data_IF_471965724067
#
_entry.id   IF_471965724067
#
_cell.length_a   1.000
_cell.length_b   1.000
_cell.length_c   1.000
_cell.angle_alpha   90.00
_cell.angle_beta   90.00
_cell.angle_gamma   90.00
#
_symmetry.space_group_name_H-M   'P 1'
#
loop_
_entity.id
_entity.type
_entity.pdbx_description
1 polymer ?
#
# COMPACT_ATOMS: atom_id res chain seq x y z
N UNK A 1 11.21 -33.97 -21.27
CA UNK A 1 11.79 -32.86 -20.87
C UNK A 1 11.56 -32.22 -19.38
N UNK A 2 12.25 -31.98 -18.82
CA UNK A 2 11.85 -31.25 -17.65
C UNK A 2 11.48 -29.79 -17.87
N UNK A 3 10.68 -29.61 -17.12
CA UNK A 3 10.94 -27.61 -17.23
C UNK A 3 10.04 -27.09 -15.85
N UNK A 4 10.62 -25.70 -16.73
CA UNK A 4 10.48 -24.83 -15.05
C UNK A 4 8.56 -24.23 -15.55
N UNK A 5 8.53 -23.78 -14.30
CA UNK A 5 7.21 -23.72 -14.25
C UNK A 5 7.69 -21.76 -13.17
N UNK A 6 6.32 -20.52 -13.79
CA UNK A 6 7.09 -19.21 -13.30
C UNK A 6 5.64 -18.92 -12.90
N UNK A 7 5.18 -18.74 -12.03
CA UNK A 7 3.84 -18.62 -11.33
C UNK A 7 4.30 -17.01 -11.03
N UNK A 8 3.48 -15.94 -11.37
CA UNK A 8 3.28 -14.32 -11.07
C UNK A 8 1.68 -14.13 -10.55
N UNK A 9 2.08 -12.80 -9.61
CA UNK A 9 0.69 -12.36 -9.45
C UNK A 9 -0.54 -12.38 -10.28
N UNK A 10 0.16 -11.67 -11.15
CA UNK A 10 -0.84 -10.85 -12.24
C UNK A 10 -0.71 -11.21 -13.58
N UNK A 11 -1.62 -11.42 -14.58
CA UNK A 11 -1.13 -11.80 -16.18
C UNK A 11 -0.28 -10.67 -16.51
N UNK A 12 -0.21 -9.76 -16.48
CA UNK A 12 0.83 -8.34 -17.15
C UNK A 12 2.22 -8.90 -16.52
N UNK A 13 2.32 -9.30 -15.16
CA UNK A 13 3.76 -9.30 -14.86
C UNK A 13 4.01 -11.07 -15.49
N UNK A 14 3.00 -11.85 -15.50
CA UNK A 14 3.68 -13.45 -16.18
C UNK A 14 3.79 -12.93 -17.31
N UNK A 15 3.29 -11.55 -18.46
CA UNK A 15 3.86 -11.36 -19.80
C UNK A 15 5.43 -10.72 -19.47
N UNK A 16 5.35 -9.70 -18.61
CA UNK A 16 6.93 -9.24 -18.70
C UNK A 16 7.89 -10.38 -18.21
N UNK A 17 7.55 -11.56 -17.74
CA UNK A 17 8.81 -12.66 -17.29
C UNK A 17 8.85 -13.89 -18.51
N UNK A 18 7.38 -13.93 -18.98
CA UNK A 18 7.85 -14.57 -20.89
C UNK A 18 8.49 -14.02 -21.90
N UNK A 19 8.95 -12.08 -21.41
CA UNK A 19 9.33 -11.94 -22.32
C UNK A 19 10.47 -11.22 -21.75
N UNK A 20 11.03 -11.43 -20.79
CA UNK A 20 12.36 -11.09 -20.60
C UNK A 20 13.00 -12.83 -20.48
N UNK A 21 12.14 -14.05 -20.47
CA UNK A 21 12.92 -15.20 -20.58
C UNK A 21 12.91 -15.56 -22.06
N UNK A 22 12.25 -14.79 -22.83
CA UNK A 22 12.55 -15.09 -24.62
C UNK A 22 11.25 -16.21 -24.65
N UNK A 23 10.62 -16.74 -23.23
CA UNK A 23 9.90 -18.36 -23.68
C UNK A 23 8.22 -17.36 -25.21
N UNK A 24 8.76 -17.64 -26.11
CA UNK A 24 8.05 -17.91 -27.28
C UNK A 24 6.72 -19.01 -27.31
N UNK A 25 6.12 -19.16 -26.68
CA UNK A 25 5.49 -20.56 -26.95
C UNK A 25 4.19 -20.15 -26.83
N UNK A 26 3.13 -21.66 -26.48
CA UNK A 26 1.67 -21.64 -27.46
C UNK A 26 1.26 -20.84 -25.93
N UNK A 27 -0.22 -19.85 -26.30
CA UNK A 27 -0.88 -19.14 -25.27
C UNK A 27 -2.19 -20.25 -24.72
N UNK A 28 -2.28 -20.67 -23.44
CA UNK A 28 -3.04 -21.79 -23.30
C UNK A 28 -4.23 -20.68 -22.78
N UNK A 29 -5.20 -21.20 -21.78
CA UNK A 29 -6.09 -20.45 -21.07
C UNK A 29 -5.69 -20.09 -19.74
N UNK A 30 -5.13 -19.09 -19.29
CA UNK A 30 -4.16 -19.12 -18.23
C UNK A 30 -2.70 -19.51 -18.10
N UNK A 31 -2.05 -19.78 -19.24
CA UNK A 31 -0.90 -19.54 -19.02
C UNK A 31 -0.06 -19.49 -20.49
N UNK A 32 1.35 -19.62 -20.55
CA UNK A 32 1.77 -19.67 -21.82
C UNK A 32 3.34 -20.85 -21.73
N UNK A 33 3.06 -21.78 -22.44
CA UNK A 33 3.97 -22.69 -22.58
C UNK A 33 4.98 -22.93 -23.81
N UNK A 34 6.12 -23.48 -22.98
CA UNK A 34 7.46 -23.88 -24.76
C UNK A 34 7.98 -24.93 -24.14
N UNK A 35 8.78 -25.18 -24.68
CA UNK A 35 9.29 -26.62 -24.74
C UNK A 35 10.49 -26.76 -23.35
N UNK A 36 10.78 -25.76 -22.73
CA UNK A 36 11.19 -25.87 -21.49
C UNK A 36 10.63 -25.66 -20.41
N UNK A 37 9.74 -24.32 -20.78
CA UNK A 37 9.25 -23.47 -19.84
C UNK A 37 7.82 -23.30 -19.71
N UNK A 38 7.03 -23.10 -18.77
CA UNK A 38 5.66 -22.42 -18.17
C UNK A 38 5.45 -21.18 -17.47
N UNK A 39 4.77 -20.63 -17.33
CA UNK A 39 4.28 -19.20 -17.38
C UNK A 39 2.29 -18.81 -17.17
N UNK A 40 2.80 -18.85 -15.63
CA UNK A 40 1.51 -18.71 -15.21
C UNK A 40 1.21 -18.05 -14.11
N UNK A 41 -0.02 -17.12 -14.01
CA UNK A 41 -0.53 -16.19 -12.96
C UNK A 41 -1.34 -16.41 -11.83
N UNK A 42 -1.40 -15.90 -11.17
CA UNK A 42 -2.74 -15.39 -10.20
C UNK A 42 -3.38 -14.67 -10.55
N UNK A 43 -4.36 -13.98 -9.88
CA UNK A 43 -5.15 -12.62 -10.67
C UNK A 43 -5.53 -12.33 -9.13
N UNK A 44 -4.57 -11.82 -8.63
CA UNK A 44 -4.33 -11.88 -6.81
C UNK A 44 -4.61 -13.02 -6.14
N UNK A 45 -5.50 -12.94 -5.52
CA UNK A 45 -6.06 -14.20 -4.35
C UNK A 45 -7.27 -15.03 -4.84
N UNK A 46 -6.30 -15.79 -5.23
CA UNK A 46 -6.84 -17.17 -5.46
C UNK A 46 -7.76 -17.95 -4.40
N UNK A 47 -7.33 -18.14 -3.10
CA UNK A 47 -7.75 -18.69 -2.11
C UNK A 47 -7.73 -17.09 -1.02
N UNK A 48 -8.97 -17.92 -0.14
CA UNK A 48 -9.26 -16.68 0.91
C UNK A 48 -9.43 -17.92 2.17
N UNK A 49 -9.52 -17.19 3.71
CA UNK A 49 -10.11 -17.76 4.62
C UNK A 49 -11.30 -17.70 4.16
N UNK A 50 -12.41 -18.95 4.70
CA UNK A 50 -13.63 -18.91 4.92
C UNK A 50 -14.12 -18.48 5.66
N UNK A 51 -15.67 -18.05 5.79
CA UNK A 51 -16.47 -17.45 6.32
C UNK A 51 -16.70 -18.09 7.64
N UNK A 52 -17.09 -17.51 8.54
CA UNK A 52 -17.37 -18.49 9.59
C UNK A 52 -18.55 -19.36 10.03
N UNK A 53 -19.34 -19.23 8.85
CA UNK A 53 -20.42 -20.11 8.80
C UNK A 53 -19.77 -21.66 8.48
N UNK A 54 -18.95 -21.19 7.28
CA UNK A 54 -18.20 -22.41 7.15
C UNK A 54 -17.75 -23.50 8.20
N UNK A 55 -17.41 -22.90 9.43
CA UNK A 55 -17.28 -23.77 10.80
C UNK A 55 -18.38 -24.25 11.51
N UNK A 56 -19.42 -23.61 11.60
CA UNK A 56 -20.34 -24.17 11.97
C UNK A 56 -21.92 -23.18 11.89
N UNK A 57 -22.75 -23.30 11.22
CA UNK A 57 -24.02 -22.72 10.55
C UNK A 57 -24.81 -22.03 11.77
N UNK A 58 -24.75 -21.71 13.37
CA UNK A 58 -24.93 -20.83 13.61
C UNK A 58 -24.21 -19.50 13.47
N UNK A 59 -23.14 -19.34 12.83
CA UNK A 59 -22.57 -18.04 12.90
C UNK A 59 -23.27 -17.45 11.57
N UNK A 60 -23.92 -18.41 10.23
CA UNK A 60 -24.55 -17.38 9.53
C UNK A 60 -25.34 -16.27 10.03
N UNK A 61 -25.63 -16.58 10.94
CA UNK A 61 -26.94 -15.67 11.30
C UNK A 61 -25.68 -14.30 12.66
N UNK A 62 -25.29 -13.48 12.02
CA UNK A 62 -25.49 -12.64 13.15
C UNK A 62 -25.46 -11.80 14.01
N UNK A 63 -25.45 -12.59 15.37
CA UNK A 63 -25.43 -12.57 17.26
C UNK A 63 -24.64 -11.84 17.86
N UNK A 64 -24.46 -11.20 18.85
CA UNK A 64 -23.92 -11.18 20.32
C UNK A 64 -23.01 -12.05 20.90
N UNK A 65 -24.38 -12.95 21.02
CA UNK A 65 -24.41 -14.40 21.61
C UNK A 65 -22.81 -15.20 20.66
N UNK A 66 -22.97 -14.99 19.33
CA UNK A 66 -22.34 -15.53 18.74
C UNK A 66 -20.47 -15.03 18.44
N UNK A 67 -20.50 -14.35 19.53
CA UNK A 67 -19.21 -13.13 19.64
C UNK A 67 -18.54 -13.11 21.03
N UNK A 68 -17.29 -13.56 20.93
CA UNK A 68 -16.21 -13.53 19.72
C UNK A 68 -16.37 -14.43 19.44
N UNK A 69 -16.15 -14.52 17.27
CA UNK A 69 -15.52 -15.84 16.58
C UNK A 69 -14.33 -16.20 16.74
N UNK A 70 -13.81 -17.47 17.54
CA UNK A 70 -12.25 -17.42 17.86
C UNK A 70 -11.97 -19.05 17.17
N UNK A 71 -11.40 -19.52 15.89
CA UNK A 71 -11.50 -20.41 15.76
C UNK A 71 -10.37 -21.14 15.79
N UNK A 72 -10.05 -22.74 16.35
CA UNK A 72 -8.97 -23.17 16.62
C UNK A 72 -7.93 -23.34 15.20
N UNK A 73 -8.67 -24.29 14.28
CA UNK A 73 -7.91 -24.26 13.04
C UNK A 73 -8.61 -23.33 12.03
N UNK A 74 -7.65 -22.45 11.66
CA UNK A 74 -8.32 -21.57 10.77
C UNK A 74 -8.62 -22.27 9.19
N UNK A 75 -9.58 -22.10 8.38
CA UNK A 75 -9.78 -23.01 6.90
C UNK A 75 -9.73 -22.03 5.96
N UNK A 76 -9.61 -22.79 4.78
CA UNK A 76 -9.25 -21.82 3.67
C UNK A 76 -10.27 -22.49 2.51
N UNK A 77 -10.46 -21.69 1.74
CA UNK A 77 -11.84 -21.56 0.55
C UNK A 77 -10.64 -21.24 -1.14
N UNK A 78 -11.21 -21.65 -1.91
CA UNK A 78 -10.90 -21.09 -3.31
C UNK A 78 -11.82 -20.32 -3.28
N UNK A 79 -12.18 -19.11 -3.80
CA UNK A 79 -12.40 -17.94 -3.64
C UNK A 79 -13.06 -18.50 -5.04
N UNK A 80 -14.58 -18.14 -5.46
CA UNK A 80 -15.46 -18.75 -6.72
C UNK A 80 -15.38 -17.94 -7.74
N UNK A 81 -15.39 -16.81 -7.48
CA UNK A 81 -14.93 -15.94 -8.64
C UNK A 81 -13.73 -16.37 -9.41
N UNK A 82 -13.23 -17.14 -8.83
CA UNK A 82 -11.17 -17.02 -9.82
C UNK A 82 -11.22 -18.52 -9.76
N UNK A 83 -12.34 -19.83 -9.28
CA UNK A 83 -11.70 -20.98 -9.31
C UNK A 83 -11.19 -22.21 -10.94
N UNK A 84 -11.95 -21.38 -11.70
CA UNK A 84 -11.62 -21.85 -13.50
C UNK A 84 -9.67 -21.54 -13.07
N UNK A 85 -9.18 -19.98 -12.74
CA UNK A 85 -8.12 -20.02 -12.85
C UNK A 85 -7.29 -20.70 -11.66
N UNK A 86 -7.76 -20.96 -10.41
CA UNK A 86 -7.47 -21.71 -9.77
C UNK A 86 -7.14 -23.65 -10.51
N UNK A 87 -8.11 -24.20 -10.43
CA UNK A 87 -7.54 -25.30 -11.37
C UNK A 87 -6.76 -25.45 -12.05
N UNK A 88 -6.78 -23.84 -12.79
CA UNK A 88 -5.50 -24.63 -14.10
C UNK A 88 -4.35 -24.34 -13.72
N UNK A 89 -4.01 -23.07 -12.50
CA UNK A 89 -3.06 -23.29 -11.92
C UNK A 89 -2.19 -24.41 -11.12
N UNK A 90 -3.63 -25.14 -10.33
CA UNK A 90 -3.56 -26.15 -9.83
C UNK A 90 -2.89 -27.78 -10.27
N UNK A 91 -3.47 -27.31 -11.56
CA UNK A 91 -3.11 -28.55 -12.56
C UNK A 91 -1.27 -28.29 -13.35
N UNK A 92 -1.31 -27.17 -13.33
CA UNK A 92 0.24 -26.83 -13.84
C UNK A 92 1.17 -27.14 -12.61
N UNK A 93 1.07 -26.75 -11.75
CA UNK A 93 1.69 -26.90 -10.35
C UNK A 93 2.00 -28.27 -10.45
N UNK A 94 1.08 -29.23 -10.63
CA UNK A 94 1.40 -31.20 -10.36
C UNK A 94 1.48 -31.47 -11.25
N UNK A 95 2.15 -30.42 -12.69
CA UNK A 95 1.91 -31.23 -13.84
C UNK A 95 3.89 -32.33 -13.50
N UNK A 96 3.52 -33.77 -13.77
CA UNK A 96 4.82 -34.77 -13.88
C UNK A 96 6.24 -34.20 -14.86
N UNK A 97 6.06 -33.51 -15.66
CA UNK A 97 7.10 -32.10 -16.42
C UNK A 97 7.51 -31.80 -15.92
N UNK A 98 7.44 -30.78 -14.83
CA UNK A 98 7.23 -29.42 -14.06
C UNK A 98 8.25 -30.18 -12.79
N UNK A 99 9.29 -29.79 -12.16
CA UNK A 99 10.51 -29.96 -11.70
C UNK A 99 10.51 -28.99 -10.87
N UNK A 100 10.66 -27.41 -11.11
CA UNK A 100 11.04 -26.22 -10.63
C UNK A 100 10.15 -25.64 -10.40
N UNK A 101 9.43 -24.65 -9.43
CA UNK A 101 8.56 -23.64 -9.70
C UNK A 101 9.46 -22.56 -8.91
N UNK A 102 9.47 -21.32 -9.90
CA UNK A 102 9.60 -20.13 -9.62
C UNK A 102 8.41 -19.41 -9.46
N UNK A 103 8.76 -18.67 -7.87
CA UNK A 103 7.83 -17.75 -7.17
C UNK A 103 7.94 -16.70 -8.06
N UNK A 104 7.15 -15.87 -8.95
CA UNK A 104 7.21 -14.62 -9.12
C UNK A 104 5.87 -13.70 -8.62
N UNK A 105 5.72 -14.06 -7.57
CA UNK A 105 4.65 -13.05 -6.60
C UNK A 105 5.34 -11.95 -6.23
N UNK A 106 4.78 -10.55 -6.06
CA UNK A 106 5.42 -9.75 -5.73
C UNK A 106 6.17 -9.63 -4.60
N UNK A 107 7.40 -9.20 -4.33
CA UNK A 107 8.76 -9.01 -3.57
C UNK A 107 8.15 -8.72 -2.05
N UNK A 108 7.37 -9.21 -1.30
CA UNK A 108 6.79 -8.64 0.00
C UNK A 108 5.90 -9.99 0.55
N UNK A 109 5.33 -9.52 1.59
CA UNK A 109 4.41 -10.43 2.50
C UNK A 109 3.14 -11.15 1.37
N UNK A 110 2.64 -9.81 1.09
CA UNK A 110 1.73 -10.41 0.16
C UNK A 110 1.93 -11.48 -0.67
N UNK A 111 2.59 -11.09 -1.32
CA UNK A 111 3.21 -11.77 -2.80
C UNK A 111 3.23 -12.89 -2.62
N UNK A 112 4.37 -13.67 -0.78
CA UNK A 112 4.40 -14.86 -0.27
C UNK A 112 3.43 -15.51 -0.13
N UNK A 113 1.97 -14.45 0.84
CA UNK A 113 1.22 -15.46 1.00
C UNK A 113 0.33 -16.03 -0.04
N UNK A 114 0.16 -15.17 -1.27
CA UNK A 114 -0.54 -15.39 -2.27
C UNK A 114 -0.23 -16.77 -2.50
N UNK A 115 1.00 -17.15 -2.83
CA UNK A 115 1.52 -18.22 -3.43
C UNK A 115 1.54 -19.41 -2.49
N UNK A 116 2.07 -19.05 -1.07
CA UNK A 116 1.62 -20.16 0.14
C UNK A 116 0.44 -20.59 0.29
N UNK A 117 -0.74 -19.95 -0.04
CA UNK A 117 -2.21 -20.36 0.30
C UNK A 117 -2.06 -21.30 -1.16
N UNK A 118 -1.89 -20.60 -2.83
CA UNK A 118 -2.19 -21.21 -3.47
C UNK A 118 -1.94 -22.88 -3.70
N UNK A 119 0.01 -23.03 -3.52
CA UNK A 119 0.43 -24.23 -3.37
C UNK A 119 -0.04 -25.24 -1.85
N UNK A 120 -0.45 -24.52 -1.16
CA UNK A 120 -1.30 -25.54 0.26
C UNK A 120 -2.16 -26.13 -0.69
N UNK A 121 -3.42 -25.43 -0.81
CA UNK A 121 -4.87 -25.76 -1.72
C UNK A 121 -4.77 -26.55 -2.74
N UNK A 122 -3.52 -26.61 -3.65
CA UNK A 122 -2.91 -27.34 -4.78
C UNK A 122 -2.57 -28.50 -4.42
N UNK A 123 -2.28 -28.50 -3.19
CA UNK A 123 -1.24 -30.01 -2.86
C UNK A 123 -0.13 -29.98 -3.34
N UNK A 124 0.93 -29.23 -3.39
CA UNK A 124 1.91 -28.78 -4.21
C UNK A 124 3.26 -29.94 -3.17
N UNK A 125 3.50 -30.85 -3.69
CA UNK A 125 4.50 -32.00 -3.55
C UNK A 125 5.49 -32.26 -4.18
N UNK A 126 7.01 -32.26 -3.71
CA UNK A 126 8.11 -32.98 -4.23
C UNK A 126 8.83 -32.20 -5.26
N UNK A 127 8.52 -30.86 -5.25
CA UNK A 127 8.91 -29.70 -6.24
C UNK A 127 9.75 -29.25 -5.68
N UNK A 128 11.19 -28.57 -6.69
CA UNK A 128 11.89 -27.79 -6.05
C UNK A 128 11.24 -26.11 -6.02
N UNK A 129 11.15 -25.80 -5.21
CA UNK A 129 10.17 -24.06 -5.10
C UNK A 129 11.44 -23.13 -5.18
N UNK A 130 11.62 -22.18 -5.93
CA UNK A 130 12.66 -21.25 -5.11
C UNK A 130 11.91 -19.71 -5.82
N UNK A 131 12.40 -19.18 -4.91
CA UNK A 131 11.34 -17.41 -4.51
C UNK A 131 12.60 -16.50 -5.44
N UNK A 132 11.45 -15.56 -6.67
CA UNK A 132 12.20 -14.96 -6.83
C UNK A 132 12.05 -13.33 -6.03
N UNK A 133 12.90 -13.01 -5.95
CA UNK A 133 13.07 -11.61 -5.39
C UNK A 133 13.29 -10.50 -5.95
N UNK A 134 12.94 -9.47 -6.53
CA UNK A 134 12.69 -8.46 -7.44
C UNK A 134 12.54 -7.05 -7.20
N UNK A 135 13.05 -5.47 -7.26
CA UNK A 135 12.77 -4.39 -7.09
C UNK A 135 11.77 -3.69 -8.06
N UNK A 136 12.38 -4.06 -9.14
CA UNK A 136 11.23 -3.48 -10.11
C UNK A 136 11.35 -4.53 -11.58
N UNK A 137 10.48 -4.56 -12.42
CA UNK A 137 9.96 -5.45 -13.82
C UNK A 137 10.84 -5.33 -14.90
N UNK A 138 12.01 -4.65 -14.87
CA UNK A 138 12.83 -4.32 -15.77
C UNK A 138 13.58 -6.00 -16.54
N UNK A 139 13.21 -6.06 -17.71
CA UNK A 139 14.40 -7.25 -17.75
C UNK A 139 15.26 -7.91 -17.01
N UNK A 140 16.36 -7.43 -17.14
CA UNK A 140 17.87 -6.74 -16.17
C UNK A 140 17.45 -7.54 -14.92
N UNK A 141 16.48 -7.02 -14.55
CA UNK A 141 16.06 -7.14 -12.92
C UNK A 141 15.13 -9.02 -12.37
N UNK A 142 14.30 -9.16 -13.81
CA UNK A 142 13.63 -10.36 -13.70
C UNK A 142 15.07 -11.10 -13.94
N UNK A 143 15.51 -10.94 -15.14
CA UNK A 143 16.92 -12.46 -15.33
C UNK A 143 17.68 -12.35 -13.72
N UNK A 144 18.07 -11.34 -12.90
CA UNK A 144 18.72 -11.59 -12.37
C UNK A 144 18.14 -12.22 -11.05
N UNK A 145 16.79 -11.99 -10.76
CA UNK A 145 16.00 -12.17 -9.60
C UNK A 145 16.17 -13.79 -9.70
N UNK A 146 15.95 -14.21 -11.28
CA UNK A 146 15.73 -15.76 -11.08
C UNK A 146 17.40 -16.65 -11.11
N UNK A 147 17.98 -16.07 -11.70
CA UNK A 147 19.48 -16.19 -11.23
C UNK A 147 19.93 -16.57 -9.77
N UNK A 148 19.54 -15.54 -8.97
CA UNK A 148 19.56 -15.00 -7.62
C UNK A 148 18.26 -16.02 -6.56
N UNK A 149 17.38 -17.05 -7.44
CA UNK A 149 16.28 -16.99 -6.58
C UNK A 149 16.52 -18.08 -5.66
N UNK A 150 16.42 -18.09 -4.60
CA UNK A 150 16.58 -18.59 -2.97
C UNK A 150 15.58 -19.84 -3.06
N UNK A 151 15.66 -20.81 -1.97
CA UNK A 151 14.96 -21.68 -1.66
C UNK A 151 13.57 -21.29 -0.89
N UNK A 152 12.44 -21.79 -1.46
CA UNK A 152 11.27 -21.15 -0.86
C UNK A 152 11.26 -20.93 0.78
N UNK A 153 11.74 -21.98 1.35
CA UNK A 153 12.43 -22.43 2.86
C UNK A 153 12.75 -21.46 3.37
N UNK A 154 13.69 -20.25 2.59
CA UNK A 154 14.31 -18.95 3.41
C UNK A 154 13.21 -17.74 3.53
N UNK A 155 12.20 -18.31 3.39
CA UNK A 155 11.03 -17.43 3.36
C UNK A 155 10.20 -17.55 4.45
N UNK A 156 10.13 -18.74 4.84
CA UNK A 156 9.33 -19.59 6.39
C UNK A 156 8.80 -18.38 7.08
N UNK A 157 10.15 -17.32 7.69
CA UNK A 157 9.76 -16.75 8.54
C UNK A 157 8.29 -15.15 7.87
N UNK A 158 8.83 -14.81 6.69
CA UNK A 158 7.94 -13.92 6.21
C UNK A 158 6.86 -15.05 6.07
N UNK A 159 6.47 -15.98 5.36
CA UNK A 159 5.26 -16.60 5.08
C UNK A 159 4.35 -16.56 6.38
N UNK A 160 5.25 -16.91 7.77
CA UNK A 160 4.55 -16.94 8.92
C UNK A 160 4.34 -15.70 9.62
N UNK A 161 4.56 -14.73 9.40
CA UNK A 161 4.53 -13.12 9.82
C UNK A 161 2.85 -12.91 8.42
N UNK A 162 3.35 -13.19 7.50
CA UNK A 162 1.48 -13.18 6.64
C UNK A 162 0.92 -13.36 6.66
N UNK A 163 0.82 -14.87 6.91
CA UNK A 163 -0.15 -15.77 7.66
C UNK A 163 -0.96 -15.04 9.13
N UNK A 164 0.37 -14.88 9.86
CA UNK A 164 -0.21 -14.11 11.08
C UNK A 164 -1.22 -12.68 11.08
N UNK A 165 -0.39 -12.05 10.20
CA UNK A 165 -1.28 -11.00 9.68
C UNK A 165 -2.74 -10.79 9.10
N UNK A 166 -2.83 -11.73 8.30
CA UNK A 166 -3.62 -12.09 7.55
C UNK A 166 -4.90 -12.93 8.49
N UNK A 167 -4.49 -13.62 9.55
CA UNK A 167 -5.58 -14.40 10.47
C UNK A 167 -5.92 -12.92 11.86
N UNK A 168 -4.90 -12.06 12.49
CA UNK A 168 -5.32 -10.93 13.10
C UNK A 168 -6.36 -9.84 11.96
N UNK A 169 -6.48 -9.68 11.23
CA UNK A 169 -7.04 -8.36 10.35
C UNK A 169 -8.45 -9.28 9.93
N UNK A 170 -8.56 -10.85 9.51
CA UNK A 170 -9.79 -11.75 9.66
C UNK A 170 -10.31 -11.51 10.74
N UNK A 171 -10.02 -11.95 12.17
CA UNK A 171 -10.21 -11.80 13.70
C UNK A 171 -10.63 -10.52 13.99
N UNK A 172 -9.71 -9.12 13.52
CA UNK A 172 -10.66 -8.43 14.23
C UNK A 172 -11.65 -8.02 12.91
N UNK A 173 -11.39 -8.46 11.64
CA UNK A 173 -12.46 -7.82 10.66
C UNK A 173 -13.70 -8.36 11.12
N UNK A 174 -13.70 -9.37 11.02
CA UNK A 174 -15.05 -10.41 11.62
C UNK A 174 -15.98 -10.02 12.68
N UNK A 175 -15.10 -9.90 13.77
CA UNK A 175 -15.72 -9.82 15.16
C UNK A 175 -16.03 -7.94 15.44
N UNK A 176 -15.23 -7.33 14.72
CA UNK A 176 -15.43 -5.63 15.37
C UNK A 176 -16.36 -5.17 14.23
N UNK A 177 -16.83 -5.58 12.86
CA UNK A 177 -17.78 -4.91 12.42
C UNK A 177 -18.93 -6.43 12.61
N UNK A 178 -19.21 -7.57 12.82
CA UNK A 178 -20.58 -7.63 13.50
C UNK A 178 -21.05 -6.91 14.63
N UNK A 179 -19.61 -6.83 15.54
CA UNK A 179 -20.34 -5.55 16.52
C UNK A 179 -20.95 -4.40 16.41
N UNK A 180 -20.37 -3.74 15.82
CA UNK A 180 -20.56 -2.57 15.38
C UNK A 180 -21.93 -2.49 14.37
N UNK A 181 -22.03 -3.58 13.42
CA UNK A 181 -23.35 -3.73 12.90
C UNK A 181 -24.34 -3.99 13.55
N UNK A 182 -24.42 -4.85 13.99
CA UNK A 182 -25.68 -4.79 15.51
C UNK A 182 -25.77 -4.10 16.10
N UNK A 183 -24.74 -3.49 16.95
CA UNK A 183 -25.11 -2.48 17.66
C UNK A 183 -25.49 -0.86 17.58
N UNK A 184 -25.18 -0.77 16.35
CA UNK A 184 -25.07 0.67 15.17
C UNK A 184 -25.77 0.93 14.14
N UNK A 185 -26.16 -0.19 13.57
CA UNK A 185 -26.28 -0.57 12.42
C UNK A 185 -27.85 0.24 11.89
N UNK A 186 -28.68 -0.48 13.32
CA UNK A 186 -30.30 -0.06 12.92
C UNK A 186 -29.99 1.41 12.43
N UNK A 187 -29.34 2.13 13.73
CA UNK A 187 -29.50 3.75 13.94
C UNK A 187 -29.12 4.11 12.06
N UNK A 188 -27.96 3.66 12.45
CA UNK A 188 -26.92 3.95 11.15
C UNK A 188 -28.15 3.67 10.10
N UNK A 189 -28.53 2.80 9.79
CA UNK A 189 -29.79 2.62 8.64
C UNK A 189 -31.01 3.16 8.45
N UNK A 190 -31.37 3.82 9.79
CA UNK A 190 -32.69 5.28 9.57
C UNK A 190 -32.10 6.39 9.32
N UNK A 191 -30.45 6.69 9.53
CA UNK A 191 -30.44 7.96 9.64
C UNK A 191 -29.75 7.59 7.86
N UNK A 192 -29.20 7.41 7.14
CA UNK A 192 -29.22 6.90 5.78
C UNK A 192 -30.53 6.79 4.67
N UNK A 193 -31.40 6.53 5.33
CA UNK A 193 -32.45 6.10 4.72
C UNK A 193 -32.45 4.43 4.10
N UNK A 194 -31.56 3.67 4.61
CA UNK A 194 -31.27 2.37 3.93
C UNK A 194 -31.76 1.28 4.97
N UNK A 195 -32.17 -0.07 4.13
CA UNK A 195 -32.52 -1.09 4.72
C UNK A 195 -31.81 -1.91 5.50
N UNK A 196 -30.59 -1.71 5.35
CA UNK A 196 -29.58 -2.48 6.18
C UNK A 196 -27.93 -2.02 5.83
N UNK A 197 -27.41 -1.45 7.33
CA UNK A 197 -25.93 -0.76 6.76
C UNK A 197 -25.23 -1.48 7.41
N UNK A 198 -24.50 -2.45 6.92
CA UNK A 198 -22.83 -2.96 7.46
C UNK A 198 -21.83 -2.47 7.51
N UNK A 199 -21.55 -1.43 9.16
CA UNK A 199 -20.36 -0.93 9.60
C UNK A 199 -19.32 -1.72 9.48
N UNK A 200 -18.30 -1.62 8.52
CA UNK A 200 -16.60 -2.64 8.31
C UNK A 200 -15.77 -1.80 9.30
N UNK A 201 -15.14 -2.76 9.72
CA UNK A 201 -14.12 -2.61 10.62
C UNK A 201 -12.81 -3.54 9.57
N UNK A 202 -11.49 -2.41 9.52
CA UNK A 202 -10.58 -3.02 8.89
C UNK A 202 -9.11 -2.24 9.45
N UNK A 203 -8.43 -2.75 10.04
CA UNK A 203 -7.35 -1.82 10.18
C UNK A 203 -6.60 -0.60 9.47
N UNK A 204 -6.41 -0.47 7.98
CA UNK A 204 -6.20 0.38 7.35
C UNK A 204 -7.77 1.37 7.59
N UNK A 205 -8.77 0.65 6.24
CA UNK A 205 -9.84 1.51 6.43
C UNK A 205 -10.68 2.33 7.59
N UNK A 206 -10.20 1.89 8.89
CA UNK A 206 -10.61 2.39 10.21
C UNK A 206 -9.63 3.74 10.28
N UNK A 207 -8.30 3.63 10.34
CA UNK A 207 -7.44 4.50 10.45
C UNK A 207 -7.52 5.59 9.24
N UNK A 208 -7.95 5.20 8.16
CA UNK A 208 -7.95 6.02 6.95
C UNK A 208 -9.19 6.78 7.35
N UNK A 209 -10.27 6.66 7.79
CA UNK A 209 -11.84 6.81 8.16
C UNK A 209 -11.55 8.11 9.52
N UNK A 210 -10.77 7.62 10.35
CA UNK A 210 -10.39 8.50 11.85
C UNK A 210 -9.80 9.50 11.32
N UNK A 211 -8.44 9.75 9.68
CA UNK A 211 -8.36 10.51 9.59
C UNK A 211 -9.04 11.57 8.34
N UNK A 212 -9.52 11.05 7.76
CA UNK A 212 -10.51 12.05 6.96
C UNK A 212 -11.51 12.34 8.13
N UNK A 213 -12.13 11.98 9.31
CA UNK A 213 -12.66 12.67 9.86
C UNK A 213 -12.33 13.44 10.56
N UNK A 214 -11.14 13.68 11.46
CA UNK A 214 -10.54 14.63 11.99
C UNK A 214 -10.36 15.90 11.28
N UNK A 215 -9.96 15.81 10.10
CA UNK A 215 -9.77 16.61 8.53
C UNK A 215 -11.05 17.26 8.44
N UNK A 216 -12.18 16.50 9.01
CA UNK A 216 -13.22 17.40 7.95
C UNK A 216 -13.77 18.50 9.44
N UNK A 217 -13.54 17.76 10.39
CA UNK A 217 -13.46 18.79 12.22
C UNK A 217 -13.37 19.11 12.29
N UNK A 218 -11.24 19.30 12.17
CA UNK A 218 -10.85 20.94 11.50
C UNK A 218 -11.53 21.86 11.03
N UNK A 219 -11.97 21.76 9.23
CA UNK A 219 -12.22 22.08 8.51
C UNK A 219 -13.48 23.28 8.57
N UNK A 220 -14.22 22.41 9.72
CA UNK A 220 -15.76 23.25 10.13
C UNK A 220 -15.02 23.69 11.04
N UNK A 221 -14.05 23.42 12.34
CA UNK A 221 -13.80 24.40 13.09
C UNK A 221 -12.88 25.10 12.75
N UNK A 222 -12.39 25.59 11.64
CA UNK A 222 -11.93 26.31 11.18
C UNK A 222 -11.93 27.88 11.05
N UNK A 223 -11.07 28.88 11.72
CA UNK A 223 -11.37 29.92 12.18
C UNK A 223 -9.95 30.61 10.89
N UNK A 224 -10.53 31.43 10.34
CA UNK A 224 -10.00 32.36 9.71
C UNK A 224 -8.90 33.20 9.81
N UNK A 225 -7.40 33.43 10.01
CA UNK A 225 -6.92 33.81 11.01
C UNK A 225 -5.82 34.74 10.33
N UNK A 226 -5.98 36.36 10.12
CA UNK A 226 -5.19 36.83 9.32
C UNK A 226 -3.81 36.83 9.86
N UNK A 227 -3.02 37.11 8.64
CA UNK A 227 -1.66 36.98 9.12
C UNK A 227 -1.03 37.58 7.73
N UNK A 228 0.23 38.49 8.07
CA UNK A 228 1.00 39.37 7.68
C UNK A 228 2.62 38.82 7.04
N UNK A 229 2.48 39.08 5.82
CA UNK A 229 4.02 38.19 5.21
C UNK A 229 4.19 39.76 4.50
N UNK A 230 5.97 39.85 4.46
CA UNK A 230 6.88 40.55 4.16
C UNK A 230 7.44 40.10 3.31
N UNK A 231 7.16 40.61 1.95
CA UNK A 231 8.18 40.81 0.98
C UNK A 231 8.92 41.80 0.46
N UNK A 232 9.97 41.45 -0.15
CA UNK A 232 10.63 42.59 -0.54
C UNK A 232 10.57 42.29 -2.25
N UNK A 233 11.13 43.19 -2.91
CA UNK A 233 11.75 43.35 -4.64
C UNK A 233 12.61 44.25 -4.47
N UNK A 234 13.94 43.26 -4.75
CA UNK A 234 15.00 43.19 -4.52
C UNK A 234 15.69 43.70 -6.25
N UNK A 235 16.55 44.23 -6.82
CA UNK A 235 17.54 44.72 -7.50
C UNK A 235 18.68 44.47 -7.69
N UNK A 236 18.84 43.12 -7.94
CA UNK A 236 20.09 42.62 -7.95
C UNK A 236 20.89 42.76 -9.00
N UNK A 237 22.17 43.21 -9.04
CA UNK A 237 22.73 43.20 -10.15
C UNK A 237 23.91 42.63 -10.77
N UNK A 238 23.64 41.64 -12.25
CA UNK A 238 24.06 40.47 -12.81
C UNK A 238 25.60 40.59 -12.84
N UNK A 239 26.69 39.94 -12.90
CA UNK A 239 27.75 40.16 -13.04
C UNK A 239 27.94 40.81 -14.64
N UNK A 240 27.22 40.99 -15.56
CA UNK A 240 27.28 41.49 -16.66
C UNK A 240 26.64 42.76 -16.49
N UNK A 241 26.32 43.77 -15.37
CA UNK A 241 25.94 44.60 -15.75
C UNK A 241 24.30 45.18 -15.14
N UNK A 242 23.42 43.90 -15.61
CA UNK A 242 21.61 43.71 -15.61
C UNK A 242 21.02 44.16 -14.65
N UNK A 243 20.06 44.57 -14.34
CA UNK A 243 19.57 44.90 -13.42
C UNK A 243 18.93 43.37 -13.50
N UNK A 244 18.68 42.36 -12.71
CA UNK A 244 17.31 41.58 -12.53
C UNK A 244 16.56 42.04 -11.45
N UNK A 245 15.28 41.77 -11.34
CA UNK A 245 14.46 41.89 -10.23
C UNK A 245 14.18 40.56 -9.40
N UNK A 246 14.18 40.87 -8.35
CA UNK A 246 14.24 39.53 -7.36
C UNK A 246 13.02 39.57 -6.33
N UNK A 247 12.32 39.01 -6.12
CA UNK A 247 10.88 39.13 -5.41
C UNK A 247 11.44 38.27 -4.06
N UNK A 248 12.11 38.57 -2.88
CA UNK A 248 12.09 37.49 -1.57
C UNK A 248 11.16 37.57 -0.47
N UNK A 249 10.82 36.50 0.06
CA UNK A 249 10.16 36.72 1.25
C UNK A 249 10.95 36.49 2.26
N UNK A 250 10.77 37.41 3.84
CA UNK A 250 11.14 37.62 4.98
C UNK A 250 10.85 36.33 5.84
N UNK A 251 11.49 35.01 6.46
CA UNK A 251 11.31 34.75 7.23
C UNK A 251 12.46 34.34 8.72
N UNK A 252 12.30 34.38 9.88
CA UNK A 252 12.35 34.32 10.92
C UNK A 252 13.77 33.02 10.75
N UNK A 253 15.17 33.32 10.87
CA UNK A 253 15.89 32.18 10.90
C UNK A 253 15.89 32.35 12.60
N UNK A 254 17.16 31.13 13.04
CA UNK A 254 17.70 30.90 14.46
C UNK A 254 18.18 32.22 14.67
N UNK A 255 18.31 32.21 15.55
CA UNK A 255 19.09 33.68 16.43
C UNK A 255 18.83 34.69 15.59
N UNK A 256 17.76 35.24 14.68
CA UNK A 256 16.86 36.42 14.27
C UNK A 256 16.00 36.94 15.56
N UNK A 257 15.78 38.27 15.49
CA UNK A 257 14.97 38.59 16.38
C UNK A 257 13.64 38.21 16.39
N UNK A 258 12.94 37.28 15.67
CA UNK A 258 11.52 36.86 15.84
C UNK A 258 11.06 35.51 16.24
N UNK A 259 12.32 34.83 15.47
CA UNK A 259 12.40 33.18 15.39
C UNK A 259 12.07 32.89 17.07
N UNK A 260 10.41 31.65 16.94
CA UNK A 260 10.61 30.97 18.07
C UNK A 260 9.47 32.26 18.86
N UNK A 261 9.39 33.74 18.67
CA UNK A 261 8.54 34.34 19.39
C UNK A 261 7.49 34.28 19.15
N UNK A 262 6.30 34.40 20.65
CA UNK A 262 4.47 34.42 19.95
C UNK A 262 3.95 35.13 18.95
N UNK A 263 4.69 36.53 18.48
CA UNK A 263 4.34 37.27 17.42
C UNK A 263 4.24 37.07 15.75
N UNK A 264 4.86 35.59 15.45
CA UNK A 264 4.67 34.86 14.85
C UNK A 264 4.04 33.74 14.37
N UNK A 265 2.81 33.53 13.11
CA UNK A 265 1.66 32.13 13.14
C UNK A 265 2.70 31.50 12.84
N UNK A 266 3.76 31.34 11.93
CA UNK A 266 4.43 30.70 11.61
C UNK A 266 6.29 31.41 11.26
N UNK A 267 7.13 30.63 10.85
CA UNK A 267 8.63 31.71 9.88
C UNK A 267 8.50 33.05 9.42
N UNK A 268 7.55 32.78 8.83
CA UNK A 268 7.28 34.26 7.89
C UNK A 268 5.83 34.90 7.84
N UNK A 269 4.85 34.49 8.85
CA UNK A 269 3.52 35.12 9.14
C UNK A 269 3.44 36.07 10.21
N UNK A 270 3.84 37.55 10.75
CA UNK A 270 3.31 37.79 11.57
C UNK A 270 2.01 38.19 11.94
N UNK A 271 1.32 37.99 13.34
CA UNK A 271 -0.16 37.91 13.77
C UNK A 271 -0.97 39.36 13.25
N UNK A 272 0.44 40.16 13.83
CA UNK A 272 -0.27 41.64 13.77
C UNK A 272 0.56 42.09 12.65
N UNK A 273 -0.35 43.45 11.85
CA UNK A 273 0.07 43.81 11.01
C UNK A 273 1.33 45.06 11.62
N UNK A 274 1.15 45.60 12.37
CA UNK A 274 1.89 46.48 12.82
C UNK A 274 3.50 45.63 13.29
N UNK A 275 3.66 44.56 13.31
CA UNK A 275 4.92 44.11 13.45
C UNK A 275 5.55 43.88 11.99
N UNK A 276 4.39 43.69 11.12
CA UNK A 276 5.12 43.63 9.66
C UNK A 276 5.80 44.69 9.55
N UNK A 277 4.82 45.89 10.05
CA UNK A 277 5.42 47.32 9.23
C UNK A 277 6.54 47.55 10.08
N UNK A 278 6.93 47.55 11.82
CA UNK A 278 8.05 47.37 12.27
C UNK A 278 9.37 46.85 11.68
N UNK A 279 9.29 45.49 11.42
CA UNK A 279 10.08 44.60 10.59
C UNK A 279 10.47 45.66 9.03
N UNK A 280 9.82 45.78 8.19
CA UNK A 280 9.68 46.77 6.64
C UNK A 280 10.73 48.08 7.29
N UNK A 281 9.97 48.98 8.18
CA UNK A 281 10.86 50.10 9.01
C UNK A 281 12.18 49.57 8.83
N UNK A 282 12.08 48.79 10.23
CA UNK A 282 14.04 48.41 9.97
C UNK A 282 14.45 47.74 8.99
N UNK A 283 14.25 47.15 8.16
CA UNK A 283 14.83 47.06 6.48
C UNK A 283 15.08 47.86 5.73
N UNK A 284 14.26 49.15 5.93
CA UNK A 284 14.67 50.31 5.40
C UNK A 284 15.60 51.25 5.83
N UNK A 285 15.91 51.15 6.82
CA UNK A 285 16.69 52.02 7.83
C UNK A 285 17.99 51.44 7.39
N UNK A 286 18.04 50.29 7.25
CA UNK A 286 19.49 49.48 7.11
C UNK A 286 20.21 49.79 5.88
N UNK A 287 21.32 49.77 5.99
CA UNK A 287 22.45 49.91 4.45
C UNK A 287 21.97 48.36 3.30
N UNK A 288 22.38 49.29 2.44
CA UNK A 288 22.25 47.83 1.02
C UNK A 288 22.76 46.63 1.66
N UNK A 289 21.09 45.87 1.62
CA UNK A 289 21.21 44.49 1.99
C UNK A 289 22.33 43.60 0.86
N UNK A 290 23.07 42.77 1.46
CA UNK A 290 23.89 42.21 0.57
C UNK A 290 23.42 40.43 0.67
N UNK A 291 23.49 39.71 -0.25
CA UNK A 291 23.40 38.38 -0.55
C UNK A 291 24.31 37.05 -0.26
N UNK A 292 24.63 36.67 0.86
CA UNK A 292 25.25 35.80 1.18
C UNK A 292 25.38 34.36 0.84
N UNK A 293 24.34 34.06 -0.07
CA UNK A 293 23.85 32.66 -0.73
C UNK A 293 22.90 32.64 -1.32
N UNK A 294 22.93 32.37 -2.28
CA UNK A 294 21.83 32.63 -3.50
C UNK A 294 21.81 30.91 -3.65
N UNK A 295 20.69 30.11 -3.36
CA UNK A 295 20.66 29.10 -3.83
C UNK A 295 19.39 28.60 -4.99
N UNK A 296 18.86 28.08 -5.71
CA UNK A 296 18.12 27.40 -6.35
C UNK A 296 17.52 26.29 -6.16
#
# INVERSE_FOLDING_TARGET
>A
MSKSLYIAEKPSVAQQFADALKIRGRRGDGYIESEDAIVTWCVGHLVTMSYPDAYDMKFKRWSLQTLPFLPKEFKYEIIPGVARQFAMVKGLLNRPDVDTIYVCTDSGREGEYIYRLVAQMAGVKDKCQKRVWIDSQTEEEILRGIREAKDESEYDNLSASAYLRAKEDYLMGINFSRVLTLRYGPAMSNYLGTKFTVLSVGRVMTCVLGMVVRREREIRSFVKTPFYRVIGTFDAVAKDGRALPLEAEWKAVEGSRYFGTPCLYKDNGFKEEERARELIAYLKEGEPLTAAVVSK
#
